data_IF_494720151736
#
_entry.id   IF_494720151736
#
_cell.length_a   1.000
_cell.length_b   1.000
_cell.length_c   1.000
_cell.angle_alpha   90.00
_cell.angle_beta   90.00
_cell.angle_gamma   90.00
#
_symmetry.space_group_name_H-M   'P 1'
#
loop_
_entity.id
_entity.type
_entity.pdbx_description
1 polymer ?
#
# COMPACT_ATOMS: atom_id res chain seq x y z
N UNK A 1 -12.99 -13.28 -11.84
CA UNK A 1 -12.66 -15.15 -12.21
C UNK A 1 -11.28 -15.46 -11.92
N UNK A 2 -10.96 -16.09 -11.89
CA UNK A 2 -9.48 -16.77 -12.05
C UNK A 2 -9.06 -16.53 -13.58
N UNK A 3 -7.26 -16.24 -13.34
CA UNK A 3 -7.39 -15.64 -14.77
C UNK A 3 -6.15 -16.58 -14.78
N UNK A 4 -5.92 -17.57 -16.28
CA UNK A 4 -4.51 -18.50 -16.79
C UNK A 4 -3.20 -17.47 -16.93
N UNK A 5 -2.01 -17.72 -16.19
CA UNK A 5 -0.59 -17.07 -16.36
C UNK A 5 -0.07 -17.92 -17.00
N UNK A 6 0.72 -17.64 -18.26
CA UNK A 6 1.99 -18.52 -19.07
C UNK A 6 2.84 -18.55 -18.20
N UNK A 7 3.25 -19.81 -17.56
CA UNK A 7 4.71 -20.58 -16.43
C UNK A 7 5.86 -20.60 -17.20
N UNK A 8 6.95 -19.45 -17.72
CA UNK A 8 8.60 -20.18 -18.50
C UNK A 8 9.25 -21.49 -18.33
N UNK A 9 9.67 -21.53 -19.07
CA UNK A 9 10.35 -23.08 -19.05
C UNK A 9 11.34 -22.93 -17.55
N UNK A 10 11.85 -22.10 -17.21
CA UNK A 10 12.75 -22.05 -16.13
C UNK A 10 11.37 -21.96 -14.64
N UNK A 11 10.56 -21.75 -15.35
CA UNK A 11 9.60 -21.77 -14.07
C UNK A 11 9.01 -20.51 -13.16
N UNK A 12 9.76 -19.64 -14.21
CA UNK A 12 9.44 -17.76 -13.29
C UNK A 12 8.19 -17.53 -14.08
N UNK A 13 6.99 -16.90 -13.61
CA UNK A 13 5.80 -16.04 -14.25
C UNK A 13 5.47 -14.44 -13.87
N UNK A 14 5.07 -14.03 -14.25
CA UNK A 14 4.46 -12.71 -14.19
C UNK A 14 3.19 -12.47 -14.98
N UNK A 15 2.48 -11.57 -13.92
CA UNK A 15 1.13 -11.24 -14.66
C UNK A 15 0.85 -9.81 -13.56
N UNK A 16 0.80 -8.67 -14.37
CA UNK A 16 0.17 -7.13 -13.91
C UNK A 16 -1.12 -7.52 -13.35
N UNK A 17 -1.19 -6.72 -12.17
CA UNK A 17 -3.07 -7.39 -11.58
C UNK A 17 -2.80 -5.27 -11.27
N UNK A 18 -4.14 -4.89 -11.75
CA UNK A 18 -4.50 -4.01 -11.20
C UNK A 18 -5.33 -3.88 -9.77
N UNK A 19 -4.77 -3.10 -8.81
CA UNK A 19 -5.13 -3.26 -7.50
C UNK A 19 -6.17 -2.09 -7.30
N UNK A 20 -6.94 -2.21 -6.11
CA UNK A 20 -7.81 -1.31 -5.35
C UNK A 20 -7.27 -0.92 -4.02
N UNK A 21 -7.67 0.53 -3.84
CA UNK A 21 -7.54 0.88 -2.95
C UNK A 21 -7.59 0.12 -1.42
N UNK A 22 -6.99 -0.03 -0.41
CA UNK A 22 -7.12 -0.88 0.61
C UNK A 22 -6.41 -2.66 0.06
N UNK A 23 -7.04 -3.52 0.91
CA UNK A 23 -6.21 -4.72 1.07
C UNK A 23 -7.21 -5.59 -0.53
N UNK A 24 -5.75 -6.08 -0.92
CA UNK A 24 -6.30 -6.53 -1.98
C UNK A 24 -5.35 -8.24 -2.30
N UNK A 25 -6.60 -9.27 -1.53
CA UNK A 25 -5.59 -10.81 -1.27
C UNK A 25 -5.89 -11.28 -2.85
N UNK A 26 -4.76 -11.31 -2.69
CA UNK A 26 -3.63 -12.73 -4.37
C UNK A 26 -3.80 -13.76 -3.87
N UNK A 27 -4.55 -14.76 -4.88
CA UNK A 27 -4.36 -16.09 -4.55
C UNK A 27 -3.65 -16.58 -5.99
N UNK A 28 -2.66 -17.53 -5.94
CA UNK A 28 -2.18 -17.84 -6.37
C UNK A 28 -1.85 -20.09 -6.35
N UNK A 29 -2.20 -20.28 -7.71
CA UNK A 29 -2.72 -21.86 -7.58
C UNK A 29 -1.99 -22.16 -8.89
N UNK A 30 -0.94 -23.08 -8.50
CA UNK A 30 0.03 -23.60 -9.58
C UNK A 30 -0.48 -25.28 -9.67
N UNK A 31 -0.59 -26.14 -11.00
CA UNK A 31 -1.41 -27.54 -10.82
C UNK A 31 0.01 -27.73 -11.99
N UNK A 32 0.76 -29.13 -11.69
CA UNK A 32 1.35 -29.71 -12.22
C UNK A 32 0.87 -30.85 -13.84
N UNK A 33 1.96 -30.96 -14.19
CA UNK A 33 1.01 -32.25 -15.60
C UNK A 33 0.24 -33.21 -14.57
N UNK A 34 0.59 -33.91 -14.14
CA UNK A 34 -0.20 -34.81 -13.14
C UNK A 34 -1.44 -34.43 -12.97
N UNK A 35 -1.80 -32.96 -12.43
CA UNK A 35 -3.00 -32.42 -12.02
C UNK A 35 -3.12 -32.36 -10.30
N UNK A 36 -1.76 -31.99 -10.05
CA UNK A 36 -1.89 -31.88 -8.44
C UNK A 36 -1.05 -30.28 -8.15
N UNK A 37 -2.05 -29.93 -7.39
CA UNK A 37 -2.29 -28.49 -7.20
C UNK A 37 -1.46 -28.01 -5.74
N UNK A 38 -0.99 -26.63 -5.68
CA UNK A 38 -0.47 -25.91 -4.58
C UNK A 38 -1.14 -24.57 -4.42
N UNK A 39 -1.41 -24.00 -3.62
CA UNK A 39 -1.88 -22.31 -3.13
C UNK A 39 -0.92 -21.77 -2.43
N UNK A 40 -0.85 -20.80 -3.00
CA UNK A 40 -0.04 -19.42 -2.00
C UNK A 40 -1.26 -18.18 -2.22
N UNK A 41 -1.47 -17.70 -0.98
CA UNK A 41 -1.96 -16.20 -0.55
C UNK A 41 -1.25 -15.32 -0.21
N UNK A 42 -1.27 -13.88 -0.97
CA UNK A 42 -0.51 -12.82 -0.28
C UNK A 42 -1.48 -11.72 -0.56
N UNK A 43 -1.50 -11.03 0.63
CA UNK A 43 -2.19 -9.77 0.58
C UNK A 43 -1.51 -8.48 0.55
N UNK A 44 -1.64 -7.89 -0.21
CA UNK A 44 -1.21 -6.62 -0.02
C UNK A 44 -2.17 -5.57 0.03
N UNK A 45 -1.88 -4.53 0.43
CA UNK A 45 -2.49 -3.22 0.93
C UNK A 45 -1.87 -2.19 -0.06
N UNK A 46 -2.80 -1.44 -0.72
CA UNK A 46 -2.94 -0.38 -1.77
C UNK A 46 -2.91 1.28 -0.74
N UNK A 47 -2.41 1.77 -0.39
CA UNK A 47 -2.45 3.18 0.13
C UNK A 47 -2.36 4.31 -0.81
N UNK A 48 -2.77 5.23 -1.32
CA UNK A 48 -2.51 5.72 -1.86
C UNK A 48 -3.38 7.64 -1.66
N UNK A 49 -3.75 7.36 -0.07
CA UNK A 49 -4.07 8.73 0.32
C UNK A 49 -2.99 9.11 1.00
N UNK A 50 -2.69 10.90 0.44
CA UNK A 50 -1.75 11.50 0.96
C UNK A 50 -2.41 12.02 2.30
N UNK A 51 -1.42 11.96 3.23
CA UNK A 51 -1.10 12.57 4.72
C UNK A 51 -1.58 14.35 4.86
N UNK A 52 -2.95 14.46 5.08
CA UNK A 52 -3.17 15.59 5.99
C UNK A 52 -2.79 16.70 6.83
N UNK A 53 -2.28 18.12 6.32
CA UNK A 53 -2.24 18.65 7.66
C UNK A 53 -3.54 18.52 8.49
N UNK A 54 -3.64 18.18 10.08
CA UNK A 54 -4.30 18.56 10.56
C UNK A 54 -4.85 19.21 11.54
N UNK A 55 -3.38 19.53 11.90
CA UNK A 55 -3.56 20.96 13.00
C UNK A 55 -2.24 21.91 12.50
N UNK A 56 -2.52 23.29 12.85
CA UNK A 56 -0.60 24.19 12.73
C UNK A 56 -1.20 25.09 13.83
N UNK A 57 -0.04 24.95 14.89
CA UNK A 57 -0.27 25.92 16.22
C UNK A 57 0.97 26.07 16.62
N UNK A 58 0.95 27.52 16.93
CA UNK A 58 1.85 28.81 17.45
C UNK A 58 2.07 29.21 18.77
N UNK A 59 3.13 28.65 19.67
CA UNK A 59 3.60 28.85 21.08
C UNK A 59 4.76 30.02 21.20
N UNK A 60 4.21 30.88 21.81
CA UNK A 60 3.07 31.73 22.29
C UNK A 60 1.91 32.25 21.21
N UNK A 61 0.58 32.21 21.19
CA UNK A 61 -0.19 32.95 20.59
C UNK A 61 -1.45 33.81 21.36
N UNK A 62 -0.67 35.27 21.49
CA UNK A 62 -0.11 35.86 20.48
C UNK A 62 1.20 35.82 20.47
N UNK A 63 1.96 36.62 19.64
CA UNK A 63 3.44 36.33 19.61
C UNK A 63 3.73 37.93 19.93
N UNK A 64 4.92 38.09 20.90
CA UNK A 64 5.57 39.53 21.00
C UNK A 64 6.58 39.41 19.82
N UNK A 65 6.65 41.07 20.05
CA UNK A 65 7.34 41.32 18.18
C UNK A 65 8.96 40.77 18.87
N UNK A 66 9.63 40.45 17.98
CA UNK A 66 11.29 40.31 18.50
C UNK A 66 11.74 39.07 19.80
N UNK A 67 10.51 37.97 19.69
CA UNK A 67 10.83 37.20 20.71
C UNK A 67 10.94 35.74 19.97
N UNK A 68 11.43 34.72 20.16
CA UNK A 68 11.13 33.33 19.56
C UNK A 68 9.61 32.63 20.06
N UNK A 69 9.09 31.98 18.79
CA UNK A 69 8.19 31.09 19.06
C UNK A 69 8.14 29.82 18.42
N UNK A 70 7.49 28.99 18.36
CA UNK A 70 7.08 27.30 17.61
C UNK A 70 6.03 27.16 17.30
N UNK A 71 6.38 27.09 15.46
CA UNK A 71 5.13 26.68 15.03
C UNK A 71 5.37 24.76 15.29
N UNK A 72 4.11 24.28 15.82
CA UNK A 72 3.80 22.88 15.90
C UNK A 72 3.22 22.65 14.70
N UNK A 73 2.96 21.30 13.48
CA UNK A 73 2.55 20.73 12.54
C UNK A 73 1.77 19.45 13.28
N UNK A 74 0.80 19.07 13.02
CA UNK A 74 0.16 17.84 13.04
C UNK A 74 -0.23 17.74 12.14
N UNK A 75 0.39 16.21 11.10
CA UNK A 75 -0.46 15.28 10.38
C UNK A 75 -0.58 14.39 10.58
N UNK A 76 -1.86 13.77 9.43
CA UNK A 76 -2.39 12.35 9.90
C UNK A 76 -2.65 12.42 8.41
N UNK A 77 -2.25 10.35 8.61
CA UNK A 77 -2.32 10.11 7.53
C UNK A 77 -3.69 8.75 7.08
#
# INVERSE_FOLDING_TARGET
AAEKVTVNADGTFSKALTLVSGSNTITVVSTDSAGKSSTVTRTVTLDQVAPVIKSVTITPNPVDAGKTYVISVEVTD
#
